data_IF_676985157571
#
_entry.id   IF_676985157571
#
_cell.length_a   1.000
_cell.length_b   1.000
_cell.length_c   1.000
_cell.angle_alpha   90.00
_cell.angle_beta   90.00
_cell.angle_gamma   90.00
#
_symmetry.space_group_name_H-M   'P 1'
#
loop_
_entity.id
_entity.type
_entity.pdbx_description
1 polymer ?
#
# COMPACT_ATOMS: atom_id res chain seq x y z
N UNK A 1 0.31 8.75 11.26
CA UNK A 1 1.03 7.73 11.66
C UNK A 1 0.00 6.79 12.34
N UNK A 2 0.54 6.88 13.77
CA UNK A 2 -0.19 6.14 14.86
C UNK A 2 -1.79 6.26 14.93
N UNK A 3 -2.44 6.70 13.99
CA UNK A 3 -4.05 6.82 13.98
C UNK A 3 -4.16 6.11 12.80
N UNK A 4 -3.47 6.41 11.54
CA UNK A 4 -3.89 5.00 10.60
C UNK A 4 -3.47 3.78 11.04
N UNK A 5 -2.66 3.72 11.42
CA UNK A 5 -1.51 1.86 11.85
C UNK A 5 -3.11 1.76 12.88
N UNK A 6 -3.94 2.21 13.77
CA UNK A 6 -4.74 2.43 14.44
C UNK A 6 -5.92 1.60 13.78
N UNK A 7 -6.35 2.29 12.26
CA UNK A 7 -7.31 1.98 11.83
C UNK A 7 -7.37 0.09 11.53
N UNK A 8 -6.75 -0.67 11.57
CA UNK A 8 -6.23 -1.82 11.19
C UNK A 8 -7.16 -2.79 12.11
N UNK A 9 -7.81 -3.66 11.71
CA UNK A 9 -7.94 -4.75 12.47
C UNK A 9 -6.94 -6.19 12.39
N UNK A 10 -6.43 -6.52 13.66
CA UNK A 10 -5.85 -7.56 13.84
C UNK A 10 -5.99 -8.54 13.49
N UNK A 11 -6.30 -9.76 12.39
CA UNK A 11 -6.80 -10.84 11.82
C UNK A 11 -5.98 -12.05 12.98
N UNK A 12 -7.44 -12.67 14.06
CA UNK A 12 -7.72 -13.58 14.94
C UNK A 12 -7.08 -14.66 14.66
N UNK A 13 -5.85 -15.36 15.14
CA UNK A 13 -5.45 -16.48 15.07
C UNK A 13 -4.32 -16.81 14.15
N UNK A 14 -3.93 -15.20 13.81
CA UNK A 14 -2.72 -15.15 12.75
C UNK A 14 -1.41 -14.69 13.61
N UNK A 15 -0.88 -15.65 13.28
CA UNK A 15 0.77 -15.59 13.87
C UNK A 15 1.94 -14.88 13.01
N UNK A 16 1.65 -14.67 11.43
CA UNK A 16 2.53 -13.70 10.53
C UNK A 16 1.65 -13.18 10.08
N UNK A 17 2.15 -11.82 9.76
CA UNK A 17 1.39 -11.00 8.61
C UNK A 17 2.50 -10.51 7.78
N UNK A 18 2.29 -9.96 6.47
CA UNK A 18 2.76 -9.78 5.08
C UNK A 18 2.15 -8.11 5.00
N UNK A 19 3.06 -6.98 5.03
CA UNK A 19 2.48 -5.98 5.12
C UNK A 19 3.08 -4.94 4.12
N UNK A 20 2.54 -4.11 3.38
CA UNK A 20 3.20 -3.26 2.12
C UNK A 20 3.20 -1.97 2.10
N UNK A 21 4.21 -1.50 1.96
CA UNK A 21 4.09 0.48 2.38
C UNK A 21 4.79 0.65 0.89
N UNK A 22 3.39 0.64 -0.29
CA UNK A 22 4.23 1.11 -1.56
C UNK A 22 4.86 2.74 -2.23
N UNK A 23 4.88 3.43 -0.92
CA UNK A 23 5.29 4.88 -0.89
C UNK A 23 6.20 5.22 0.44
N UNK A 24 6.68 4.38 0.70
CA UNK A 24 6.91 4.86 2.66
C UNK A 24 7.90 5.94 2.83
N UNK A 25 8.46 6.31 1.89
CA UNK A 25 9.33 7.78 2.08
C UNK A 25 9.86 7.63 3.33
N UNK A 26 9.87 8.01 4.39
CA UNK A 26 10.82 8.10 5.39
C UNK A 26 10.58 6.67 6.31
N UNK A 27 9.41 5.72 6.10
CA UNK A 27 8.97 5.01 6.72
C UNK A 27 8.14 5.05 7.70
N UNK A 28 7.53 6.34 8.18
CA UNK A 28 6.84 6.88 9.20
C UNK A 28 5.59 5.82 9.31
N UNK A 29 5.12 5.85 8.61
CA UNK A 29 3.23 4.78 8.39
C UNK A 29 3.94 3.56 8.96
N UNK A 30 5.14 2.62 8.34
CA UNK A 30 5.73 1.25 8.69
C UNK A 30 5.85 1.41 9.76
N UNK A 31 6.92 2.52 10.81
CA UNK A 31 6.90 2.41 12.25
C UNK A 31 5.54 2.10 12.96
N UNK A 32 5.01 3.18 12.67
CA UNK A 32 4.06 3.15 13.37
C UNK A 32 2.69 1.92 13.37
N UNK A 33 2.86 1.18 11.89
CA UNK A 33 2.67 0.12 12.04
C UNK A 33 3.09 -1.09 13.02
N UNK A 34 4.46 -1.08 12.71
CA UNK A 34 5.37 -2.28 13.38
C UNK A 34 4.96 -2.04 15.37
N UNK A 35 4.79 -0.80 15.92
CA UNK A 35 5.14 -0.67 16.87
C UNK A 35 3.53 -1.02 17.37
N UNK A 36 2.40 -0.73 16.51
CA UNK A 36 1.19 -1.38 16.65
C UNK A 36 1.30 -2.77 16.83
N UNK A 37 1.86 -3.63 16.03
CA UNK A 37 1.57 -4.89 15.81
C UNK A 37 2.61 -5.72 16.81
N UNK A 38 3.72 -4.81 18.03
CA UNK A 38 4.13 -5.27 18.44
C UNK A 38 3.37 -5.56 20.18
N UNK A 39 2.29 -5.10 20.44
CA UNK A 39 1.46 -5.02 21.26
C UNK A 39 0.30 -6.21 20.98
N UNK A 40 0.48 -6.83 20.24
CA UNK A 40 -0.19 -7.99 19.62
C UNK A 40 0.21 -8.93 20.37
N UNK A 41 -0.16 -10.46 21.21
CA UNK A 41 -0.11 -10.87 21.30
C UNK A 41 0.37 -12.67 20.78
N UNK A 42 -0.72 -12.48 19.91
CA UNK A 42 -0.36 -13.66 18.76
C UNK A 42 0.47 -13.28 17.67
N UNK A 43 1.13 -12.13 17.27
CA UNK A 43 1.34 -12.06 16.19
C UNK A 43 3.12 -12.52 16.91
N UNK A 44 3.71 -13.62 16.07
CA UNK A 44 5.18 -13.54 16.12
C UNK A 44 6.10 -13.21 14.93
N UNK A 45 5.79 -13.21 13.66
CA UNK A 45 6.47 -12.68 12.37
C UNK A 45 5.73 -11.92 11.60
N UNK A 46 6.82 -10.91 10.99
CA UNK A 46 5.89 -10.07 10.32
C UNK A 46 7.20 -9.19 9.05
N UNK A 47 6.51 -9.67 8.08
CA UNK A 47 7.40 -9.32 6.72
C UNK A 47 6.84 -7.94 6.05
N UNK A 48 7.81 -7.04 5.73
CA UNK A 48 7.38 -5.50 5.34
C UNK A 48 7.90 -5.44 4.36
N UNK A 49 7.19 -4.80 3.20
CA UNK A 49 7.75 -4.54 1.89
C UNK A 49 7.51 -2.88 1.86
N UNK A 50 8.54 -2.19 1.60
CA UNK A 50 8.47 -0.53 1.32
C UNK A 50 8.93 -0.57 -0.32
N UNK A 51 8.05 0.47 -0.75
CA UNK A 51 8.31 0.89 -2.36
C UNK A 51 8.92 2.22 -1.54
N UNK A 52 10.18 2.47 -2.68
CA UNK A 52 10.76 4.29 -2.30
C UNK A 52 11.87 4.13 -3.03
N UNK A 53 10.94 5.03 -4.08
CA UNK A 53 12.36 5.43 -5.43
C UNK A 53 13.13 6.50 -5.36
N UNK A 54 12.80 7.34 -4.55
CA UNK A 54 13.79 8.09 -3.76
C UNK A 54 15.32 8.15 -3.97
N UNK A 55 15.98 8.61 -4.03
CA UNK A 55 17.44 7.98 -3.66
C UNK A 55 18.07 8.62 -2.44
N UNK A 56 17.19 9.83 -2.55
CA UNK A 56 18.02 10.75 -1.03
C UNK A 56 17.30 10.10 -0.31
N UNK A 57 16.02 9.55 0.16
CA UNK A 57 15.18 8.63 1.01
C UNK A 57 15.59 7.67 1.67
N UNK A 58 16.05 6.90 1.09
CA UNK A 58 15.98 5.43 0.87
C UNK A 58 17.42 5.48 2.06
N UNK A 59 18.10 5.83 2.39
CA UNK A 59 18.97 5.66 3.47
C UNK A 59 18.26 6.02 5.19
N UNK A 60 17.67 7.37 4.87
CA UNK A 60 16.78 7.44 5.90
C UNK A 60 15.56 6.66 6.07
N UNK A 61 14.74 5.72 4.97
CA UNK A 61 14.05 4.82 5.19
C UNK A 61 14.56 3.82 6.17
N UNK A 62 15.95 3.51 5.40
CA UNK A 62 16.63 2.02 6.01
C UNK A 62 16.67 2.40 7.48
N UNK A 63 17.26 3.30 7.49
CA UNK A 63 17.92 3.81 9.37
C UNK A 63 16.56 3.75 9.92
N UNK A 64 15.32 4.39 9.48
CA UNK A 64 14.51 4.02 10.66
C UNK A 64 13.67 2.97 10.72
N UNK A 65 13.85 2.00 9.51
CA UNK A 65 12.91 0.63 9.63
C UNK A 65 14.32 -0.23 10.70
N UNK A 66 15.31 -0.26 10.34
CA UNK A 66 16.37 -0.85 11.27
C UNK A 66 16.31 -0.54 13.04
N UNK A 67 15.96 0.43 12.94
CA UNK A 67 15.90 1.09 14.44
C UNK A 67 14.83 0.59 14.91
N UNK A 68 13.32 1.05 14.06
CA UNK A 68 12.14 -0.13 14.47
C UNK A 68 12.39 -1.62 15.16
N UNK A 69 12.95 -1.79 14.12
CA UNK A 69 13.09 -3.57 14.10
C UNK A 69 14.23 -4.16 15.25
N UNK A 70 14.93 -3.37 15.55
CA UNK A 70 15.87 -3.21 16.72
C UNK A 70 15.02 -3.36 18.36
N UNK A 71 13.75 -2.75 18.23
CA UNK A 71 13.11 -1.87 19.65
C UNK A 71 11.56 -2.91 19.91
N UNK A 72 11.70 -3.97 18.33
CA UNK A 72 10.72 -5.10 18.53
C UNK A 72 10.85 -6.11 18.41
N UNK A 73 9.91 -7.02 19.41
CA UNK A 73 10.14 -8.36 20.26
C UNK A 73 10.22 -9.35 19.09
N UNK A 74 9.58 -8.49 18.22
CA UNK A 74 8.94 -10.06 17.34
C UNK A 74 9.91 -10.08 15.78
N UNK A 75 9.87 -11.02 15.18
CA UNK A 75 10.54 -11.98 13.99
C UNK A 75 10.34 -10.39 13.43
N UNK A 76 10.67 -9.55 12.85
CA UNK A 76 10.44 -8.42 11.71
C UNK A 76 11.65 -8.73 10.68
N UNK A 77 11.10 -9.20 9.30
CA UNK A 77 12.28 -9.23 8.14
C UNK A 77 11.57 -7.93 7.13
N UNK A 78 12.41 -6.84 7.07
CA UNK A 78 11.99 -5.99 5.53
C UNK A 78 13.01 -5.87 4.69
N UNK A 79 12.32 -5.22 3.46
CA UNK A 79 12.65 -5.19 1.85
C UNK A 79 12.69 -4.01 1.51
N UNK A 80 13.50 -3.14 1.21
CA UNK A 80 13.74 -1.86 0.75
C UNK A 80 13.31 -2.20 -0.91
N UNK A 81 12.02 -1.73 -1.87
CA UNK A 81 12.75 -1.75 -3.43
C UNK A 81 12.26 -0.59 -3.76
N UNK A 82 13.50 0.08 -4.50
CA UNK A 82 13.87 1.27 -5.47
C UNK A 82 13.28 1.19 -6.13
N UNK A 83 12.75 0.44 -7.00
CA UNK A 83 11.73 0.58 -8.33
C UNK A 83 10.66 1.15 -8.08
N UNK A 84 10.25 1.84 -9.45
CA UNK A 84 8.78 2.34 -9.78
C UNK A 84 7.52 1.32 -9.35
N UNK A 85 6.53 1.14 -8.37
CA UNK A 85 6.02 0.45 -7.46
C UNK A 85 4.79 -0.59 -8.61
N UNK A 86 3.87 0.81 -9.42
CA UNK A 86 3.34 0.84 -10.39
C UNK A 86 3.70 -0.13 -11.66
N UNK A 87 5.40 0.12 -11.71
CA UNK A 87 5.76 -0.21 -12.92
C UNK A 87 6.58 -1.53 -12.73
N UNK A 88 6.86 -2.39 -11.47
CA UNK A 88 7.08 -3.30 -10.67
C UNK A 88 6.20 -4.63 -11.38
N UNK A 89 4.65 -4.21 -10.60
CA UNK A 89 3.66 -5.24 -10.75
C UNK A 89 2.77 -5.31 -12.01
N UNK A 90 3.39 -4.01 -13.28
CA UNK A 90 3.27 -4.14 -14.48
C UNK A 90 2.79 -5.94 -15.35
N UNK A 91 3.88 -6.24 -15.39
CA UNK A 91 3.42 -8.08 -15.62
C UNK A 91 2.64 -9.27 -15.42
N UNK A 92 2.53 -8.98 -13.80
CA UNK A 92 1.45 -9.34 -13.28
C UNK A 92 0.14 -8.83 -13.25
N UNK A 93 0.04 -7.90 -12.80
CA UNK A 93 -1.57 -7.08 -13.03
C UNK A 93 -1.99 -7.14 -14.38
N UNK A 94 -0.91 -7.13 -15.54
CA UNK A 94 -1.99 -7.20 -17.06
C UNK A 94 -1.52 -9.07 -17.33
N UNK A 95 -1.58 -9.94 -16.40
CA UNK A 95 -1.75 -10.94 -16.43
C UNK A 95 -0.49 -11.87 -17.03
N UNK A 96 0.81 -11.31 -17.57
CA UNK A 96 1.57 -11.71 -18.21
C UNK A 96 2.08 -12.62 -17.71
N UNK A 97 2.25 -13.19 -16.18
CA UNK A 97 3.03 -13.94 -15.60
C UNK A 97 1.97 -15.15 -14.99
N UNK A 98 0.63 -14.90 -15.08
CA UNK A 98 -0.27 -16.01 -14.95
C UNK A 98 -0.84 -14.99 -13.19
N UNK A 99 -2.05 -15.60 -13.07
CA UNK A 99 -2.66 -15.19 -11.58
C UNK A 99 -0.83 -15.67 -10.45
N UNK A 100 -1.05 -14.12 -10.10
CA UNK A 100 -0.15 -14.49 -8.36
C UNK A 100 -0.89 -15.44 -7.31
N UNK A 101 0.25 -16.40 -7.08
CA UNK A 101 -0.28 -17.27 -5.38
C UNK A 101 -0.66 -16.20 -4.69
N UNK A 102 -1.37 -16.51 -3.90
CA UNK A 102 -2.12 -15.68 -2.61
C UNK A 102 -1.03 -15.38 -1.94
N UNK A 103 0.10 -16.28 -1.89
CA UNK A 103 1.33 -16.12 -0.46
C UNK A 103 1.86 -15.00 -1.19
N UNK A 104 1.86 -14.49 -2.12
CA UNK A 104 3.43 -13.31 -2.56
C UNK A 104 2.15 -12.13 -2.59
N UNK A 105 1.08 -12.28 -2.17
CA UNK A 105 0.02 -10.93 -1.42
C UNK A 105 0.56 -10.20 0.09
N UNK A 106 -0.32 -9.40 0.28
CA UNK A 106 0.04 -9.00 1.49
C UNK A 106 -1.18 -8.82 2.54
N UNK A 107 -1.34 -9.13 3.65
CA UNK A 107 -2.72 -9.07 4.63
C UNK A 107 -2.77 -7.48 4.62
N UNK A 108 -2.32 -6.44 4.81
CA UNK A 108 -2.03 -5.33 5.30
C UNK A 108 -1.54 -4.52 4.25
N UNK A 109 -2.39 -2.88 3.96
CA UNK A 109 -1.34 -2.15 2.75
C UNK A 109 -1.66 -0.64 3.39
N UNK A 110 -0.41 -0.05 3.76
CA UNK A 110 -0.69 1.11 4.49
C UNK A 110 0.19 2.20 3.93
N UNK A 111 -0.65 3.23 2.96
CA UNK A 111 0.08 4.08 2.10
C UNK A 111 -0.25 5.61 2.78
N UNK A 112 0.42 6.89 2.13
CA UNK A 112 0.37 7.99 1.92
C UNK A 112 1.04 8.06 0.48
N UNK A 113 0.74 8.12 -0.64
CA UNK A 113 1.28 8.56 -2.12
C UNK A 113 1.22 9.64 -2.41
N UNK A 114 2.30 9.95 -3.76
CA UNK A 114 2.55 11.45 -3.77
C UNK A 114 1.01 11.43 -4.55
N UNK A 115 0.31 12.99 -4.32
CA UNK A 115 -0.68 13.47 -4.92
C UNK A 115 -0.41 14.06 -6.44
N UNK A 116 -0.10 13.73 -7.52
CA UNK A 116 0.91 14.11 -8.23
C UNK A 116 -0.55 13.79 -9.75
N UNK A 117 -0.73 14.86 -10.65
CA UNK A 117 -1.35 14.31 -11.93
C UNK A 117 -0.19 13.79 -12.89
N UNK A 118 -0.52 12.80 -13.65
CA UNK A 118 0.44 12.39 -14.84
C UNK A 118 0.24 12.53 -15.98
N UNK A 119 0.51 12.89 -17.07
CA UNK A 119 0.01 12.78 -17.93
C UNK A 119 -0.44 11.03 -18.54
N UNK A 120 -1.90 11.44 -19.67
CA UNK A 120 -2.13 9.99 -20.12
C UNK A 120 -1.33 9.34 -20.43
N UNK A 121 -0.62 9.50 -21.42
CA UNK A 121 0.29 8.35 -21.73
C UNK A 121 1.53 7.80 -21.01
N UNK A 122 1.82 8.36 -20.17
CA UNK A 122 2.56 7.92 -18.35
C UNK A 122 2.65 6.72 -18.62
N UNK A 123 3.97 5.47 -18.53
CA UNK A 123 3.68 4.67 -18.23
C UNK A 123 3.01 3.82 -17.23
N UNK A 124 2.56 4.31 -16.13
CA UNK A 124 1.79 4.05 -14.90
C UNK A 124 0.47 4.03 -15.66
N UNK A 125 -0.05 5.54 -16.22
CA UNK A 125 -0.99 5.38 -16.76
C UNK A 125 -1.47 4.34 -17.94
N UNK A 126 -0.56 4.03 -18.74
CA UNK A 126 -0.84 3.13 -19.79
C UNK A 126 -0.84 1.65 -18.75
N UNK A 127 0.34 1.25 -18.14
CA UNK A 127 -0.37 -0.22 -17.04
C UNK A 127 -1.53 -0.38 -16.54
N UNK A 128 -1.96 0.77 -16.28
CA UNK A 128 -3.58 0.43 -15.39
C UNK A 128 -4.90 1.08 -16.17
N UNK A 129 -4.97 0.92 -17.60
CA UNK A 129 -5.45 1.89 -18.22
C UNK A 129 -7.46 1.51 -17.92
N UNK A 130 -7.55 0.16 -17.50
CA UNK A 130 -9.09 -0.21 -16.57
C UNK A 130 -9.53 1.01 -15.74
N UNK A 131 -8.79 1.50 -15.00
CA UNK A 131 -8.72 2.13 -13.93
C UNK A 131 -8.75 3.97 -14.21
N UNK A 132 -8.16 3.75 -15.14
CA UNK A 132 -7.82 5.45 -16.26
C UNK A 132 -8.94 6.04 -17.08
N UNK A 133 -9.47 7.32 -16.79
CA UNK A 133 -9.90 7.82 -17.77
C UNK A 133 -9.46 9.72 -17.82
N UNK A 134 -8.66 9.62 -18.57
CA UNK A 134 -8.31 11.14 -19.14
C UNK A 134 -7.14 11.11 -18.46
N UNK A 135 -6.45 12.08 -17.79
CA UNK A 135 -5.12 12.23 -17.15
C UNK A 135 -4.91 12.19 -15.93
N UNK A 136 -4.70 11.20 -15.23
CA UNK A 136 -5.01 10.59 -14.07
C UNK A 136 -3.91 11.09 -12.99
N UNK A 137 -3.72 10.74 -11.61
CA UNK A 137 -3.08 10.85 -10.90
C UNK A 137 -2.55 9.68 -10.19
N UNK A 138 -1.18 10.18 -9.47
CA UNK A 138 -0.89 8.67 -9.23
C UNK A 138 -1.37 8.24 -8.08
N UNK A 139 -2.26 8.80 -7.10
CA UNK A 139 -2.86 8.58 -5.90
C UNK A 139 -3.92 7.29 -6.04
N UNK A 140 -4.24 7.34 -7.07
CA UNK A 140 -5.63 6.46 -7.17
C UNK A 140 -5.17 5.24 -8.03
N UNK A 141 -3.89 5.28 -8.56
CA UNK A 141 -3.27 4.20 -9.35
C UNK A 141 -2.43 3.33 -8.61
N UNK A 142 -1.61 4.12 -7.41
CA UNK A 142 -0.94 3.34 -6.36
C UNK A 142 -2.52 3.03 -5.22
N UNK A 143 -3.55 2.98 -4.92
CA UNK A 143 -4.31 2.85 -4.56
C UNK A 143 -5.25 1.52 -5.16
N UNK A 144 -5.45 1.64 -6.61
CA UNK A 144 -5.56 0.47 -7.36
C UNK A 144 -4.89 -0.80 -7.37
N UNK A 145 -3.47 -0.40 -7.62
CA UNK A 145 -2.72 -1.74 -7.72
C UNK A 145 -2.67 -1.99 -5.85
N UNK A 146 -2.43 -1.48 -5.00
CA UNK A 146 -2.72 -2.09 -3.65
C UNK A 146 -3.87 -3.12 -3.04
N UNK A 147 -5.13 -2.65 -3.73
CA UNK A 147 -5.84 -3.57 -3.81
C UNK A 147 -5.72 -4.87 -4.66
N UNK A 148 -5.07 -4.91 -6.08
CA UNK A 148 -4.41 -6.08 -6.83
C UNK A 148 -3.70 -7.02 -5.67
N UNK A 149 -2.59 -6.06 -5.23
CA UNK A 149 -1.56 -6.82 -4.33
C UNK A 149 -2.06 -7.28 -2.91
N UNK A 150 -3.26 -7.16 -2.75
CA UNK A 150 -4.40 -7.40 -1.25
C UNK A 150 -4.27 -9.21 -1.36
N UNK A 151 -3.81 -9.58 -0.43
CA UNK A 151 -5.04 -11.18 -0.31
C UNK A 151 -6.53 -10.89 0.01
N UNK A 152 -7.35 -11.53 -0.31
CA UNK A 152 -8.84 -11.88 0.18
C UNK A 152 -8.88 -11.44 1.72
N UNK A 153 -9.87 -10.37 2.20
CA UNK A 153 -9.89 -10.18 3.43
C UNK A 153 -8.31 -9.47 3.88
N UNK A 154 -8.10 -8.64 2.65
CA UNK A 154 -6.56 -7.83 3.49
C UNK A 154 -7.37 -6.90 3.66
N UNK A 155 -6.67 -5.67 4.37
CA UNK A 155 -6.65 -4.30 4.78
C UNK A 155 -6.03 -3.24 4.18
N UNK A 156 -6.64 -2.33 3.77
CA UNK A 156 -5.95 -0.98 3.14
C UNK A 156 -6.38 0.19 4.23
N UNK A 157 -4.95 0.39 4.37
CA UNK A 157 -5.04 2.08 5.16
C UNK A 157 -4.44 3.28 4.29
N UNK A 158 -5.58 4.49 3.64
CA UNK A 158 -4.38 5.40 2.83
C UNK A 158 -5.13 6.58 3.26
N UNK A 159 -4.18 7.41 3.24
CA UNK A 159 -4.72 8.93 3.13
C UNK A 159 -4.61 9.17 1.42
N UNK A 160 -5.64 9.61 0.90
CA UNK A 160 -5.57 10.48 0.08
C UNK A 160 -7.04 11.37 -0.54
N UNK A 161 -6.63 12.13 -1.25
CA UNK A 161 -7.63 13.51 -1.33
C UNK A 161 -9.17 13.01 -2.01
N UNK A 162 -9.81 13.77 -1.10
CA UNK A 162 -11.13 13.17 -1.17
C UNK A 162 -11.94 13.20 -2.78
N UNK A 163 -11.03 13.99 -3.58
CA UNK A 163 -11.69 13.72 -5.25
C UNK A 163 -12.25 12.74 -6.14
N UNK A 164 -11.36 11.54 -5.50
CA UNK A 164 -12.13 10.77 -5.70
C UNK A 164 -13.37 10.20 -5.88
N UNK A 165 -14.16 10.54 -4.57
CA UNK A 165 -15.67 10.26 -4.56
C UNK A 165 -16.29 10.75 -5.55
N UNK A 166 -16.16 11.41 -5.89
CA UNK A 166 -16.78 12.49 -6.90
C UNK A 166 -16.59 12.81 -8.92
N UNK A 167 -15.19 12.90 -8.40
CA UNK A 167 -14.51 13.15 -9.58
C UNK A 167 -15.23 12.30 -10.82
N UNK A 168 -15.43 13.23 -12.07
CA UNK A 168 -15.41 12.22 -13.37
C UNK A 168 -14.63 11.63 -13.66
N UNK A 169 -13.01 12.06 -13.27
CA UNK A 169 -11.82 11.44 -13.69
C UNK A 169 -11.68 9.96 -13.24
N UNK A 170 -12.00 9.51 -11.51
CA UNK A 170 -12.01 8.73 -10.96
C UNK A 170 -13.40 7.62 -11.28
N UNK A 171 -14.22 7.55 -12.22
CA UNK A 171 -15.32 6.92 -12.43
C UNK A 171 -15.18 5.45 -13.04
N UNK A 172 -13.75 4.87 -13.48
CA UNK A 172 -13.41 3.70 -13.54
C UNK A 172 -12.92 3.04 -12.34
N UNK A 173 -11.46 4.12 -11.74
CA UNK A 173 -11.28 3.78 -10.46
C UNK A 173 -12.46 3.09 -9.55
N UNK A 174 -13.49 4.43 -9.40
CA UNK A 174 -14.80 4.05 -8.41
C UNK A 174 -15.61 2.29 -8.89
N UNK A 175 -15.42 2.73 -9.55
CA UNK A 175 -15.97 1.20 -10.45
C UNK A 175 -15.65 0.35 -9.84
N UNK A 176 -14.49 -0.24 -10.61
CA UNK A 176 -13.66 -1.04 -9.89
C UNK A 176 -13.08 -1.42 -8.34
N UNK A 177 -13.04 0.29 -7.52
CA UNK A 177 -12.89 0.11 -6.39
C UNK A 177 -14.28 -1.01 -5.36
N UNK A 178 -15.17 -0.62 -6.20
CA UNK A 178 -16.43 -1.23 -5.05
C UNK A 178 -17.03 -2.41 -5.60
N UNK A 179 -16.57 -2.74 -6.71
CA UNK A 179 -16.47 -4.06 -7.36
C UNK A 179 -15.59 -4.97 -6.31
N UNK A 180 -14.48 -4.88 -6.17
CA UNK A 180 -13.43 -5.76 -5.76
C UNK A 180 -13.32 -5.50 -4.17
N UNK A 181 -13.72 -4.26 -3.72
CA UNK A 181 -13.21 -4.02 -2.22
C UNK A 181 -14.60 -2.90 -1.01
N UNK A 182 -14.85 -3.41 0.15
CA UNK A 182 -15.82 -2.57 0.93
C UNK A 182 -14.70 -1.75 1.41
N UNK A 183 -15.68 -0.20 1.15
CA UNK A 183 -15.53 0.87 1.93
C UNK A 183 -15.64 0.71 3.20
N UNK A 184 -15.15 0.29 4.01
CA UNK A 184 -15.14 -0.02 5.86
C UNK A 184 -15.01 1.63 6.50
N UNK A 185 -13.93 2.33 6.25
CA UNK A 185 -14.00 3.80 7.00
C UNK A 185 -13.97 5.23 6.22
N UNK A 186 -14.50 5.90 6.07
CA UNK A 186 -14.23 7.06 5.34
C UNK A 186 -14.07 8.20 6.44
N UNK A 187 -12.81 9.07 6.57
CA UNK A 187 -12.79 10.07 7.66
C UNK A 187 -12.52 11.14 6.69
N UNK A 188 -13.22 12.11 6.82
CA UNK A 188 -13.07 13.94 5.93
C UNK A 188 -12.63 14.74 6.66
N UNK A 189 -11.14 15.34 6.81
CA UNK A 189 -11.46 16.40 7.88
C UNK A 189 -12.40 17.48 7.01
N UNK A 190 -13.26 17.88 7.66
CA UNK A 190 -13.54 19.35 7.07
C UNK A 190 -12.99 20.50 7.61
#
# INVERSE_FOLDING_TARGET
>A
AVFMAGLFSIPEGRTSLSILDPGAGSGILSVALLERLESNAEIDSIELVCYENDANIVDLLYSNLEWACSHITKDVSFRIVTDNYILSQMLEYNGMLGASPEADKFDMVIGNPAYMKIAKNAPEATTMPDVCYGAPNLYFLFAAMSMFDLKAGGEMVYIIPRSWTSGTYFKQFRKRFFEESALELSLIHI
#
